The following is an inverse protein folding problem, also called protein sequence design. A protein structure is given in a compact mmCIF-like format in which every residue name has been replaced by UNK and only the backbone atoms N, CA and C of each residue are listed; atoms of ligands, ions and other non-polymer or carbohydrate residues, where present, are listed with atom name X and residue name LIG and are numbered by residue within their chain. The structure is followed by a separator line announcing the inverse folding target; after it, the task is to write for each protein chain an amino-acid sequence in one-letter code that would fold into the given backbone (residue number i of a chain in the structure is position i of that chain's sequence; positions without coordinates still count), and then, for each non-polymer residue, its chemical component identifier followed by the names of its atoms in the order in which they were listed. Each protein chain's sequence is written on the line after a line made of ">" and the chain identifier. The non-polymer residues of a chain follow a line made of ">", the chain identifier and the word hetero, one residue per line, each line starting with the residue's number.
data_IF_487105595715
#
_entry.id   IF_487105595715
#
_cell.length_a   1.000
_cell.length_b   1.000
_cell.length_c   1.000
_cell.angle_alpha   90.00
_cell.angle_beta   90.00
_cell.angle_gamma   90.00
#
_symmetry.space_group_name_H-M   'P 1'
#
loop_
_entity.id
_entity.type
_entity.pdbx_description
1 polymer ?
#
# COMPACT_ATOMS: atom_id res chain seq x y z
N UNK A 1 -2.86 16.18 12.05
CA UNK A 1 -3.08 16.54 10.75
C UNK A 1 -3.67 17.53 10.11
N UNK A 2 -2.62 18.25 9.17
CA UNK A 2 -3.15 19.63 8.52
C UNK A 2 -4.13 19.46 7.62
N UNK A 3 -5.03 19.63 7.04
CA UNK A 3 -6.14 19.43 5.95
C UNK A 3 -5.65 19.40 4.36
N UNK A 4 -4.42 20.00 4.43
CA UNK A 4 -3.19 20.11 3.71
C UNK A 4 -3.00 18.68 3.09
N UNK A 5 -2.61 18.03 4.30
CA UNK A 5 -1.96 16.53 4.16
C UNK A 5 -2.91 15.40 3.22
N UNK A 6 -4.17 16.18 3.92
CA UNK A 6 -5.37 14.84 3.12
C UNK A 6 -5.87 14.70 1.29
N UNK A 7 -5.11 16.55 0.63
CA UNK A 7 -5.38 16.11 -0.14
C UNK A 7 -5.02 15.39 -1.54
N UNK A 8 -3.77 14.17 -0.79
CA UNK A 8 -3.05 13.16 -1.88
C UNK A 8 -3.08 12.10 -1.17
N UNK A 9 -4.69 11.28 -0.38
CA UNK A 9 -4.76 10.15 -0.47
C UNK A 9 -5.06 9.55 -1.98
N UNK A 10 -4.38 7.99 -1.46
CA UNK A 10 -4.55 7.24 -2.86
C UNK A 10 -4.87 5.54 -2.08
N UNK A 11 -5.62 4.77 -3.18
CA UNK A 11 -6.09 3.49 -2.83
C UNK A 11 -6.33 3.07 -4.41
N UNK A 12 -5.26 1.95 -4.09
CA UNK A 12 -5.31 1.15 -5.55
C UNK A 12 -5.98 -0.34 -5.34
N UNK A 13 -6.55 -0.54 -6.76
CA UNK A 13 -7.70 -1.59 -6.78
C UNK A 13 -7.56 -2.21 -7.90
N UNK A 14 -8.11 -3.55 -8.12
CA UNK A 14 -8.06 -4.16 -9.70
C UNK A 14 -9.24 -3.76 -10.54
N UNK A 15 -10.02 -3.25 -9.20
CA UNK A 15 -11.55 -3.25 -9.93
C UNK A 15 -11.61 -1.82 -10.61
N UNK A 16 -12.25 -1.61 -11.80
CA UNK A 16 -12.18 0.12 -12.49
C UNK A 16 -13.69 0.62 -11.96
N UNK A 17 -14.31 0.39 -11.19
CA UNK A 17 -15.57 1.16 -11.23
C UNK A 17 -16.14 1.13 -9.70
N UNK A 18 -15.10 1.62 -8.79
CA UNK A 18 -15.30 1.79 -7.20
C UNK A 18 -16.00 3.49 -7.31
N UNK A 19 -16.77 3.76 -6.35
CA UNK A 19 -17.65 4.59 -6.32
C UNK A 19 -17.59 5.04 -4.96
N UNK A 20 -17.20 3.64 -3.85
CA UNK A 20 -16.82 3.51 -2.66
C UNK A 20 -16.70 2.30 -2.16
N UNK A 21 -15.43 2.90 -1.13
CA UNK A 21 -15.37 1.86 -0.27
C UNK A 21 -15.67 1.48 1.04
N UNK A 22 -15.70 0.56 1.87
CA UNK A 22 -16.49 -0.14 2.42
C UNK A 22 -15.53 -0.84 3.57
N UNK A 23 -15.83 0.11 4.69
CA UNK A 23 -14.59 -0.28 5.86
C UNK A 23 -14.92 -1.93 6.06
N UNK A 24 -13.60 -2.73 5.94
CA UNK A 24 -13.57 -4.26 6.23
C UNK A 24 -11.85 -4.85 6.83
N UNK A 25 -11.91 -5.23 7.54
CA UNK A 25 -10.63 -6.20 8.11
C UNK A 25 -9.68 -6.66 6.95
N UNK A 26 -8.80 -6.75 6.21
CA UNK A 26 -7.80 -6.85 5.62
C UNK A 26 -8.39 -9.10 5.23
N UNK A 27 -8.38 -9.16 3.78
CA UNK A 27 -8.68 -10.79 3.40
C UNK A 27 -7.12 -11.18 3.93
N UNK A 28 -6.07 -10.53 3.66
CA UNK A 28 -4.48 -10.79 3.87
C UNK A 28 -3.76 -10.38 4.60
N UNK A 29 -3.90 -11.12 6.25
CA UNK A 29 -3.14 -10.50 7.14
C UNK A 29 -1.94 -10.80 6.88
N UNK A 30 -0.62 -10.00 7.22
CA UNK A 30 0.62 -10.76 7.27
C UNK A 30 0.84 -11.98 8.55
N UNK A 31 0.74 -12.84 8.17
CA UNK A 31 1.23 -14.24 9.16
C UNK A 31 2.90 -14.61 9.80
N UNK A 32 3.34 -13.49 9.03
CA UNK A 32 5.05 -14.12 9.13
C UNK A 32 5.42 -13.67 10.34
N UNK A 33 6.19 -14.19 10.88
CA UNK A 33 6.81 -14.14 12.90
C UNK A 33 7.55 -12.29 12.21
N UNK A 34 7.53 -11.55 13.37
CA UNK A 34 6.94 -10.26 12.81
C UNK A 34 6.84 -9.31 12.06
N UNK A 35 5.77 -9.96 11.20
CA UNK A 35 4.82 -9.22 10.60
C UNK A 35 3.50 -9.19 10.69
N UNK A 36 3.21 -7.91 11.79
CA UNK A 36 1.83 -8.26 12.64
C UNK A 36 0.97 -6.75 11.47
N UNK A 37 -0.44 -7.62 11.36
CA UNK A 37 -1.19 -6.81 10.81
C UNK A 37 -2.41 -7.08 12.00
N UNK A 38 -3.31 -5.60 12.49
CA UNK A 38 -4.50 -5.64 12.93
C UNK A 38 -5.71 -6.47 12.12
N UNK A 39 -6.03 -7.32 12.64
CA UNK A 39 -7.22 -7.78 12.24
C UNK A 39 -8.47 -7.82 12.79
N UNK A 40 -8.34 -6.41 13.66
CA UNK A 40 -10.00 -6.13 14.74
C UNK A 40 -10.67 -5.15 13.87
N UNK A 41 -9.94 -4.22 13.67
CA UNK A 41 -10.44 -2.52 13.26
C UNK A 41 -10.45 -2.92 11.88
N UNK A 42 -12.09 -2.98 11.67
CA UNK A 42 -12.69 -2.66 10.03
C UNK A 42 -12.11 -1.00 9.75
N UNK A 43 -11.55 -1.31 8.12
CA UNK A 43 -11.26 -0.09 7.69
C UNK A 43 -10.83 0.00 6.00
N UNK A 44 -11.02 1.41 5.57
CA UNK A 44 -10.57 1.82 4.32
C UNK A 44 -8.71 1.82 4.95
N UNK A 45 -8.16 1.77 3.95
CA UNK A 45 -6.89 2.09 3.98
C UNK A 45 -6.44 3.02 2.68
N UNK A 46 -5.65 4.28 3.10
CA UNK A 46 -5.30 5.01 2.24
C UNK A 46 -3.68 5.43 2.71
N UNK A 47 -2.94 5.93 1.58
CA UNK A 47 -1.41 6.04 1.69
C UNK A 47 -0.99 7.73 1.04
N UNK A 48 -0.55 8.40 1.01
CA UNK A 48 -0.02 9.50 0.41
C UNK A 48 0.76 9.31 -0.57
N UNK A 49 1.62 8.26 -0.83
CA UNK A 49 2.16 7.60 -2.32
C UNK A 49 1.53 6.53 -2.92
N UNK A 50 1.14 6.31 -4.25
CA UNK A 50 1.40 5.39 -4.73
C UNK A 50 2.18 4.37 -4.66
N UNK A 51 3.55 4.60 -4.68
CA UNK A 51 4.39 3.48 -3.72
C UNK A 51 4.04 2.92 -2.45
N UNK A 52 3.57 3.90 -1.55
CA UNK A 52 3.15 3.30 -0.26
C UNK A 52 2.24 2.31 -0.83
N UNK A 53 0.81 2.51 -1.13
CA UNK A 53 -0.33 1.65 -1.81
C UNK A 53 0.51 0.44 -2.64
N UNK A 54 1.21 0.38 -3.56
CA UNK A 54 1.86 -0.89 -3.78
C UNK A 54 2.26 -1.90 -2.90
N UNK A 55 3.01 -1.37 -1.70
CA UNK A 55 3.72 -2.07 -1.00
C UNK A 55 2.30 -2.66 -0.02
N UNK A 56 1.52 -1.94 0.18
CA UNK A 56 0.43 -2.05 1.05
C UNK A 56 -0.51 -3.19 0.74
N UNK A 57 -0.91 -3.54 -0.97
CA UNK A 57 -1.42 -4.61 -0.88
C UNK A 57 -0.96 -5.94 -1.46
N UNK A 58 0.44 -6.19 -0.92
CA UNK A 58 1.26 -7.28 -0.72
C UNK A 58 1.07 -8.39 -2.31
N UNK A 59 1.18 -7.76 -3.11
CA UNK A 59 1.06 -8.70 -4.20
C UNK A 59 2.32 -9.63 -4.42
N UNK A 60 1.36 -10.67 -4.63
CA UNK A 60 2.27 -12.31 -4.98
C UNK A 60 2.08 -12.21 -6.73
N UNK A 61 2.62 -12.98 -7.00
CA UNK A 61 3.50 -13.44 -8.37
C UNK A 61 1.78 -13.76 -9.10
N UNK A 62 0.87 -14.27 -8.40
CA UNK A 62 -0.40 -14.86 -8.98
C UNK A 62 -0.99 -13.76 -9.26
N UNK A 63 -0.91 -12.49 -8.92
CA UNK A 63 -1.39 -10.83 -9.57
C UNK A 63 -0.96 -10.40 -10.56
N UNK A 64 0.11 -11.20 -10.94
CA UNK A 64 0.55 -10.43 -12.51
C UNK A 64 0.53 -11.70 -13.16
N UNK A 65 0.07 -10.95 -14.45
CA UNK A 65 0.09 -11.40 -15.75
C UNK A 65 1.08 -11.26 -17.04
N UNK A 66 1.76 -11.80 -17.30
CA UNK A 66 3.06 -11.66 -18.05
C UNK A 66 3.93 -10.18 -17.77
N UNK A 67 4.08 -10.86 -16.08
CA UNK A 67 4.51 -9.88 -15.79
C UNK A 67 4.13 -8.52 -15.33
N UNK A 68 3.02 -8.26 -15.02
CA UNK A 68 2.47 -7.02 -15.25
C UNK A 68 0.95 -6.85 -14.40
N UNK A 69 0.68 -5.97 -13.74
CA UNK A 69 -0.89 -5.60 -13.46
C UNK A 69 -1.08 -4.46 -13.32
N UNK A 70 -2.76 -4.38 -14.01
CA UNK A 70 -3.04 -2.97 -13.92
C UNK A 70 -3.97 -2.63 -12.52
N UNK A 71 -3.55 -1.77 -11.87
CA UNK A 71 -4.46 -1.29 -11.11
C UNK A 71 -5.37 0.19 -11.16
N UNK A 72 -6.02 0.50 -10.85
CA UNK A 72 -7.23 1.77 -10.60
C UNK A 72 -6.54 2.45 -9.53
N UNK A 73 -6.38 3.98 -9.99
CA UNK A 73 -6.12 4.80 -8.50
C UNK A 73 -7.27 5.57 -8.05
N UNK A 74 -7.09 5.56 -6.94
CA UNK A 74 -8.66 5.71 -6.66
C UNK A 74 -8.12 7.51 -5.61
N UNK A 75 -8.82 7.87 -5.43
CA UNK A 75 -8.67 9.14 -4.30
C UNK A 75 -9.76 9.61 -3.36
N UNK A 76 -10.11 9.69 -2.02
CA UNK A 76 -10.95 10.08 -1.47
C UNK A 76 -11.37 11.55 -1.09
N UNK A 77 -12.36 11.64 -1.52
CA UNK A 77 -13.21 12.92 -1.16
C UNK A 77 -14.89 13.13 0.19
N UNK A 78 -14.61 14.35 0.65
CA UNK A 78 -15.57 14.03 1.78
C UNK A 78 -15.19 13.41 2.95
N UNK A 79 -14.03 13.22 3.23
CA UNK A 79 -13.77 12.57 4.64
C UNK A 79 -14.11 13.73 5.77
N UNK A 80 -14.37 12.42 6.96
CA UNK A 80 -14.51 13.48 8.18
C UNK A 80 -13.30 13.00 8.81
N UNK A 81 -12.89 14.02 9.10
CA UNK A 81 -10.98 13.68 9.66
C UNK A 81 -11.35 12.90 11.13
N UNK A 82 -12.64 12.99 11.84
CA UNK A 82 -12.30 12.61 13.26
C UNK A 82 -12.21 10.95 13.26
N UNK A 83 -13.13 10.33 11.47
CA UNK A 83 -12.51 9.28 11.23
C UNK A 83 -11.56 8.90 10.95
N UNK A 84 -10.77 9.50 11.14
CA UNK A 84 -9.36 9.10 10.30
C UNK A 84 -8.21 8.44 11.23
N UNK A 85 -7.67 7.13 11.59
CA UNK A 85 -6.76 7.25 12.44
C UNK A 85 -5.26 7.14 11.79
N UNK A 86 -4.59 8.26 12.21
CA UNK A 86 -3.36 8.70 11.40
C UNK A 86 -2.18 7.40 11.38
N UNK A 87 -1.12 7.50 10.55
CA UNK A 87 -0.50 7.26 10.11
C UNK A 87 0.52 6.93 11.80
N UNK A 88 0.85 7.80 12.42
CA UNK A 88 1.78 8.42 13.48
C UNK A 88 0.90 7.38 14.52
N UNK A 89 -0.34 7.36 14.48
CA UNK A 89 -1.13 6.39 15.77
C UNK A 89 -0.56 4.83 15.10
N UNK A 90 -0.72 4.38 14.09
CA UNK A 90 -1.18 2.81 13.48
C UNK A 90 0.65 2.60 13.79
N UNK A 91 1.64 3.88 13.28
CA UNK A 91 2.89 3.20 14.00
C UNK A 91 3.43 2.86 15.28
N UNK A 92 2.61 4.72 15.85
CA UNK A 92 2.52 4.55 17.52
C UNK A 92 2.27 3.09 18.52
N UNK A 93 1.04 2.81 17.86
CA UNK A 93 0.37 1.50 18.31
C UNK A 93 0.97 -0.06 17.94
N UNK A 94 1.79 -0.03 16.76
CA UNK A 94 2.04 -1.16 16.41
C UNK A 94 1.10 -2.14 15.61
N UNK A 95 0.05 -1.20 15.06
CA UNK A 95 -0.92 -1.77 14.35
C UNK A 95 -0.65 -2.51 12.93
N UNK A 96 0.25 -2.45 12.43
CA UNK A 96 0.67 -2.90 10.74
C UNK A 96 2.37 -2.38 11.02
N UNK A 97 3.05 -3.94 10.58
CA UNK A 97 4.38 -4.05 10.67
C UNK A 97 5.11 -2.80 9.82
N UNK A 98 4.49 -2.66 8.56
CA UNK A 98 5.24 -1.94 7.43
C UNK A 98 4.33 -0.32 7.63
N UNK A 99 3.71 0.09 8.45
CA UNK A 99 3.01 1.16 8.41
C UNK A 99 4.00 2.78 8.19
N UNK A 100 4.79 2.14 8.80
CA UNK A 100 6.16 3.56 8.94
C UNK A 100 6.56 3.85 7.34
N UNK A 101 6.75 2.48 6.65
CA UNK A 101 7.40 2.68 5.00
C UNK A 101 5.81 2.87 4.73
N UNK A 102 4.76 2.52 4.23
CA UNK A 102 4.07 2.66 3.45
C UNK A 102 2.92 3.87 3.70
N UNK A 103 3.36 4.67 4.81
CA UNK A 103 2.58 5.97 5.17
C UNK A 103 1.23 5.25 5.45
N UNK A 104 0.44 4.40 5.55
CA UNK A 104 -0.62 4.29 5.31
C UNK A 104 -1.55 5.01 6.62
N UNK A 105 -2.39 5.40 6.26
CA UNK A 105 -3.69 5.89 7.18
C UNK A 105 -4.95 4.89 7.20
N UNK A 106 -6.25 4.81 8.02
CA UNK A 106 -7.17 4.35 7.95
C UNK A 106 -8.68 5.60 7.95
N UNK A 107 -9.29 5.05 7.59
CA UNK A 107 -10.27 5.57 7.33
C UNK A 107 -11.50 4.64 7.98
N UNK A 108 -12.51 5.05 8.53
CA UNK A 108 -13.29 3.81 9.50
C UNK A 108 -14.70 4.40 9.26
N UNK A 109 -15.05 4.55 8.14
CA UNK A 109 -16.27 4.65 7.42
C UNK A 109 -16.39 4.41 5.89
N UNK A 110 -16.97 4.17 5.64
CA UNK A 110 -17.70 4.61 3.61
C UNK A 110 -16.73 5.71 3.59
N UNK A 111 -15.75 5.15 2.14
CA UNK A 111 -15.49 6.20 1.48
C UNK A 111 -15.79 6.39 0.29
N UNK A 112 -16.35 7.90 0.11
CA UNK A 112 -16.27 8.31 -1.37
C UNK A 112 -15.25 8.22 -2.34
N UNK A 113 -14.99 7.66 -3.24
CA UNK A 113 -13.90 8.05 -3.76
C UNK A 113 -13.80 8.29 -5.11
N UNK A 114 -13.36 8.97 -6.36
CA UNK A 114 -13.09 8.95 -7.63
C UNK A 114 -11.97 8.46 -8.69
N UNK A 115 -12.29 7.73 -9.50
CA UNK A 115 -11.00 6.92 -10.29
C UNK A 115 -10.14 8.32 -10.87
N UNK A 116 -8.98 8.34 -10.90
CA UNK A 116 -8.07 9.31 -11.25
C UNK A 116 -7.63 8.66 -12.58
N UNK A 117 -7.60 7.69 -12.85
CA UNK A 117 -6.79 6.57 -13.53
C UNK A 117 -6.36 5.24 -13.22
N UNK A 118 -5.89 4.67 -13.86
CA UNK A 118 -4.51 3.68 -13.71
C UNK A 118 -3.07 3.53 -14.26
N UNK A 119 -2.65 2.12 -13.38
CA UNK A 119 -0.95 2.20 -13.37
C UNK A 119 -1.21 0.94 -13.89
N UNK A 120 -0.27 0.73 -14.53
CA UNK A 120 0.71 -0.45 -14.76
C UNK A 120 1.90 -0.93 -13.95
N UNK A 121 1.95 -2.00 -13.34
CA UNK A 121 2.82 -2.26 -12.14
C UNK A 121 3.28 -3.57 -12.91
N UNK A 122 5.05 -3.41 -12.68
CA UNK A 122 5.62 -4.44 -13.43
C UNK A 122 6.70 -5.14 -12.36
N UNK A 123 6.60 -6.47 -12.21
CA UNK A 123 7.12 -7.37 -11.63
C UNK A 123 8.66 -7.35 -11.77
N UNK A 124 9.53 -7.22 -10.75
CA UNK A 124 10.82 -6.77 -11.14
C UNK A 124 11.43 -7.79 -10.07
N UNK A 125 10.85 -8.80 -9.39
CA UNK A 125 11.90 -9.85 -8.88
C UNK A 125 12.88 -10.41 -9.30
N UNK A 126 13.62 -10.71 -10.92
CA UNK A 126 14.73 -10.89 -11.49
C UNK A 126 15.30 -9.72 -11.29
N UNK A 127 14.79 -8.26 -11.18
CA UNK A 127 16.02 -7.60 -10.72
C UNK A 127 16.56 -7.19 -9.41
N UNK A 128 15.95 -7.54 -8.25
CA UNK A 128 16.46 -8.01 -6.99
C UNK A 128 17.12 -8.97 -6.55
N UNK A 129 17.18 -9.75 -7.67
CA UNK A 129 18.20 -11.13 -7.74
C UNK A 129 19.62 -10.65 -8.15
N UNK A 130 19.50 -9.70 -9.14
CA UNK A 130 20.48 -8.75 -9.38
C UNK A 130 21.31 -8.34 -8.54
N UNK A 131 20.59 -7.59 -7.52
CA UNK A 131 21.37 -6.83 -6.78
C UNK A 131 21.41 -7.39 -5.48
N UNK A 132 21.56 -9.08 -4.72
CA UNK A 132 21.72 -9.37 -3.79
C UNK A 132 23.17 -9.84 -4.09
N UNK A 133 24.08 -9.98 -4.72
CA UNK A 133 25.19 -10.60 -4.85
C UNK A 133 26.29 -8.78 -4.66
N UNK A 134 25.32 -8.21 -5.34
CA UNK A 134 26.28 -6.35 -4.95
C UNK A 134 26.25 -6.31 -3.49
N UNK A 135 24.97 -7.25 -2.29
CA UNK A 135 25.12 -6.39 -0.69
C UNK A 135 25.45 -7.71 -0.07
N UNK A 136 26.42 -8.50 -0.78
CA UNK A 136 26.96 -9.32 0.17
C UNK A 136 27.75 -9.19 1.22
N UNK A 137 27.53 -9.88 1.71
CA UNK A 137 28.21 -9.26 3.32
C UNK A 137 27.17 -8.77 4.43
N UNK A 138 26.07 -8.22 4.24
CA UNK A 138 25.09 -8.58 5.19
C UNK A 138 23.44 -8.40 5.08
N UNK A 139 22.67 -9.78 4.50
CA UNK A 139 21.54 -9.66 4.67
C UNK A 139 20.42 -9.00 4.93
N UNK A 140 20.90 -8.40 6.32
CA UNK A 140 19.96 -7.99 7.38
C UNK A 140 19.59 -6.52 6.71
N UNK A 141 20.37 -5.89 5.71
CA UNK A 141 20.01 -4.33 5.56
C UNK A 141 19.25 -4.87 4.24
N UNK A 142 19.19 -5.93 3.61
CA UNK A 142 18.06 -6.77 2.33
C UNK A 142 16.60 -6.50 2.70
N UNK A 143 16.43 -6.46 3.98
CA UNK A 143 14.99 -7.47 4.44
C UNK A 143 14.16 -6.15 5.17
N UNK A 144 15.09 -5.07 6.33
CA UNK A 144 15.03 -4.41 7.34
C UNK A 144 14.25 -2.94 6.39
N UNK A 145 14.94 -2.77 5.80
CA UNK A 145 15.39 -1.24 5.44
C UNK A 145 13.75 -0.89 4.70
N UNK A 146 13.08 -1.90 3.97
CA UNK A 146 12.03 -2.08 3.24
C UNK A 146 12.30 -1.94 1.77
N UNK A 147 13.94 -0.88 1.47
CA UNK A 147 14.25 -0.65 -0.05
C UNK A 147 14.19 -1.60 -1.07
N UNK A 148 14.17 -2.75 -0.77
CA UNK A 148 14.11 -3.85 -2.05
C UNK A 148 12.33 -4.25 -2.29
N UNK A 149 11.81 -3.32 -1.32
CA UNK A 149 10.06 -3.57 -1.92
C UNK A 149 9.79 -2.61 -2.92
N UNK A 150 10.97 -1.74 -2.75
CA UNK A 150 10.20 -0.52 -3.78
C UNK A 150 11.14 -0.79 -4.86
N UNK A 151 12.23 -1.78 -5.01
CA UNK A 151 12.97 -2.14 -5.84
C UNK A 151 12.19 -3.24 -6.70
N UNK A 152 11.21 -3.74 -6.12
CA UNK A 152 10.55 -4.99 -6.86
C UNK A 152 9.72 -4.61 -7.83
N UNK A 153 9.13 -3.47 -8.02
CA UNK A 153 8.04 -2.94 -8.44
C UNK A 153 8.46 -1.19 -9.32
N UNK A 154 8.53 -1.14 -10.62
CA UNK A 154 7.92 -0.30 -11.59
C UNK A 154 6.58 -0.20 -11.67
N UNK A 155 6.08 1.46 -11.97
CA UNK A 155 4.86 1.86 -12.39
C UNK A 155 4.84 2.86 -13.73
N UNK A 156 3.99 2.55 -13.90
CA UNK A 156 3.71 3.93 -15.20
C UNK A 156 2.07 4.10 -14.87
N UNK A 157 2.09 5.33 -15.00
CA UNK A 157 0.69 5.23 -15.87
C UNK A 157 0.12 5.37 -17.03
N UNK A 158 -0.93 4.62 -17.02
CA UNK A 158 -1.52 4.24 -18.10
C UNK A 158 -2.54 5.70 -18.78
N UNK A 159 -2.28 6.01 -20.09
CA UNK A 159 -3.06 6.77 -20.77
C UNK A 159 -4.39 6.70 -21.30
#
# INVERSE_FOLDING_TARGET
>A
MKINELDTLFHLSKSPDITKLTPKVPSKVASRENAFEDSTIERVSFAPSIKGCILGLQLSKDDFINGEVVLYVYSPYDLDEQKIVNNEVIVGKKLVFDANVTKECWYLREASVELLGSITVYDKVEQTIEYTPIRVGNPKFLKPNGKLDTYLYKYKWNQ
#
